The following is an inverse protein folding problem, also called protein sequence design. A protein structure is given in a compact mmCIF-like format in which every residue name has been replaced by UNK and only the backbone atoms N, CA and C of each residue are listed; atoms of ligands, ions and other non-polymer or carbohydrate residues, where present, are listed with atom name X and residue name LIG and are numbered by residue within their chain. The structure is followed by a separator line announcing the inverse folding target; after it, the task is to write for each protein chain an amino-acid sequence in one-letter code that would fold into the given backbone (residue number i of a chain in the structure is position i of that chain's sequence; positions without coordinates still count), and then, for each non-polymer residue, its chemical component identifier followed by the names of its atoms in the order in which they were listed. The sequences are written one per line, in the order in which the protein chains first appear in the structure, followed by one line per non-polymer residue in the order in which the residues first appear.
data_IF_685820096781
#
_entry.id   IF_685820096781
#
_cell.length_a   1.000
_cell.length_b   1.000
_cell.length_c   1.000
_cell.angle_alpha   90.00
_cell.angle_beta   90.00
_cell.angle_gamma   90.00
#
_symmetry.space_group_name_H-M   'P 1'
#
loop_
_entity.id
_entity.type
_entity.pdbx_description
1 polymer ?
#
# COMPACT_ATOMS: atom_id res chain seq x y z
N UNK A 1 36.13 3.02 -32.13
CA UNK A 1 35.24 3.49 -31.16
C UNK A 1 34.30 4.61 -30.77
N UNK A 2 33.30 4.66 -31.72
CA UNK A 2 32.75 5.84 -31.31
C UNK A 2 32.05 6.04 -29.94
N UNK A 3 32.16 7.53 -29.38
CA UNK A 3 31.78 7.96 -28.14
C UNK A 3 30.06 7.70 -28.37
N UNK A 4 29.52 7.82 -29.46
CA UNK A 4 27.85 7.70 -29.75
C UNK A 4 27.56 6.59 -29.29
N UNK A 5 28.03 5.75 -29.82
CA UNK A 5 27.62 3.94 -29.57
C UNK A 5 27.89 3.78 -28.00
N UNK A 6 28.82 4.31 -27.12
CA UNK A 6 29.37 4.28 -26.06
C UNK A 6 28.20 4.71 -24.62
N UNK A 7 27.14 5.68 -25.24
CA UNK A 7 26.19 6.83 -24.73
C UNK A 7 24.93 5.60 -25.31
N UNK A 8 24.97 5.15 -26.56
CA UNK A 8 23.40 4.56 -26.15
C UNK A 8 23.43 3.32 -25.85
N UNK A 9 24.52 2.81 -25.57
CA UNK A 9 24.84 1.19 -24.88
C UNK A 9 24.43 2.11 -23.06
N UNK A 10 25.33 2.42 -23.08
CA UNK A 10 24.79 3.13 -21.56
C UNK A 10 23.43 3.49 -20.90
N UNK A 11 22.67 4.17 -21.66
CA UNK A 11 21.41 4.69 -21.98
C UNK A 11 20.72 3.17 -22.25
N UNK A 12 20.90 2.33 -22.74
CA UNK A 12 19.93 1.11 -23.14
C UNK A 12 19.94 0.18 -21.59
N UNK A 13 21.42 0.09 -20.95
CA UNK A 13 21.46 -0.27 -19.78
C UNK A 13 20.71 0.42 -18.62
N UNK A 14 20.61 1.69 -18.25
CA UNK A 14 19.95 2.13 -17.60
C UNK A 14 18.83 2.04 -17.67
N UNK A 15 18.07 2.10 -18.56
CA UNK A 15 16.39 1.81 -18.99
C UNK A 15 15.88 0.35 -18.31
N UNK A 16 16.70 -1.01 -18.45
CA UNK A 16 16.65 -1.78 -18.06
C UNK A 16 16.90 -2.11 -16.74
N UNK A 17 17.55 -1.04 -16.23
CA UNK A 17 17.70 -1.56 -14.74
C UNK A 17 17.13 -0.56 -13.71
N UNK A 18 16.12 0.57 -14.46
CA UNK A 18 15.12 1.61 -14.12
C UNK A 18 13.67 0.57 -14.03
N UNK A 19 13.59 -0.09 -15.14
CA UNK A 19 12.37 -1.32 -15.41
C UNK A 19 12.33 -1.82 -14.52
N UNK A 20 13.53 -2.54 -13.88
CA UNK A 20 13.90 -4.13 -13.36
C UNK A 20 13.71 -3.41 -11.57
N UNK A 21 13.96 -2.38 -11.02
CA UNK A 21 13.68 -1.63 -9.90
C UNK A 21 12.04 -1.19 -10.28
N UNK A 22 11.56 -0.95 -11.08
CA UNK A 22 10.14 -0.51 -10.95
C UNK A 22 9.23 -1.37 -10.55
N UNK A 23 10.06 -2.81 -11.47
CA UNK A 23 8.89 -3.60 -11.30
C UNK A 23 9.26 -4.17 -10.11
N UNK A 24 10.39 -4.17 -9.55
CA UNK A 24 10.78 -4.80 -8.05
C UNK A 24 9.72 -4.15 -7.12
N UNK A 25 9.58 -2.89 -7.30
CA UNK A 25 8.92 -2.12 -6.08
C UNK A 25 7.48 -2.46 -6.37
N UNK A 26 6.88 -2.15 -7.64
CA UNK A 26 5.88 -2.24 -7.99
C UNK A 26 5.01 -4.02 -7.31
N UNK A 27 5.90 -4.94 -7.43
CA UNK A 27 5.58 -6.37 -6.92
C UNK A 27 5.95 -5.58 -5.17
N UNK A 28 6.62 -5.69 -4.72
CA UNK A 28 6.76 -5.34 -3.37
C UNK A 28 5.62 -4.44 -2.41
N UNK A 29 5.24 -3.13 -3.65
CA UNK A 29 4.25 -2.20 -3.13
C UNK A 29 2.59 -3.29 -3.53
N UNK A 30 2.43 -4.07 -4.28
CA UNK A 30 1.46 -5.13 -4.23
C UNK A 30 1.30 -5.75 -3.00
N UNK A 31 2.20 -6.66 -3.22
CA UNK A 31 2.36 -7.68 -2.26
C UNK A 31 2.32 -7.10 -0.22
N UNK A 32 3.00 -6.24 -0.37
CA UNK A 32 2.78 -5.78 1.08
C UNK A 32 1.10 -5.19 0.91
N UNK A 33 0.38 -4.34 0.49
CA UNK A 33 -0.66 -4.40 0.71
C UNK A 33 -1.72 -5.64 0.42
N UNK A 34 -1.27 -7.09 -0.02
CA UNK A 34 -2.11 -8.07 -0.04
C UNK A 34 -1.78 -8.46 1.03
N UNK A 35 -0.92 -8.81 1.83
CA UNK A 35 -0.78 -9.61 3.02
C UNK A 35 -1.30 -8.80 4.32
N UNK A 36 -1.20 -7.53 3.75
CA UNK A 36 -1.57 -6.75 5.14
C UNK A 36 -2.53 -6.26 5.22
N UNK A 37 -3.59 -6.12 4.17
CA UNK A 37 -5.19 -5.93 4.06
C UNK A 37 -5.86 -7.55 4.59
N UNK A 38 -5.25 -8.37 4.49
CA UNK A 38 -5.55 -10.12 4.37
C UNK A 38 -5.51 -9.88 6.27
N UNK A 39 -4.62 -9.34 6.55
CA UNK A 39 -4.50 -9.43 8.26
C UNK A 39 -5.35 -8.30 8.45
N UNK A 40 -5.60 -7.22 8.52
CA UNK A 40 -6.31 -6.35 8.58
C UNK A 40 -7.77 -6.70 8.93
N UNK A 41 -8.40 -7.44 7.51
CA UNK A 41 -9.26 -7.81 7.80
C UNK A 41 -9.68 -8.58 8.39
N UNK A 42 -9.13 -9.69 8.80
CA UNK A 42 -9.45 -10.72 9.97
C UNK A 42 -9.36 -10.23 11.04
N UNK A 43 -8.49 -9.25 11.62
CA UNK A 43 -8.67 -8.41 13.08
C UNK A 43 -9.92 -7.48 12.75
N UNK A 44 -10.65 -7.11 11.89
CA UNK A 44 -11.82 -6.25 12.11
C UNK A 44 -12.96 -7.87 12.37
N UNK A 45 -12.52 -8.81 11.53
CA UNK A 45 -14.10 -9.50 11.39
C UNK A 45 -13.68 -10.55 13.33
N UNK A 46 -12.43 -10.40 13.85
CA UNK A 46 -12.83 -10.58 14.88
C UNK A 46 -13.50 -9.85 16.15
N UNK A 47 -13.15 -8.99 15.63
CA UNK A 47 -14.01 -7.82 16.54
C UNK A 47 -15.76 -7.09 16.09
N UNK A 48 -16.03 -8.04 14.81
CA UNK A 48 -17.06 -7.77 14.00
C UNK A 48 -17.21 -6.09 13.81
N UNK A 49 -16.12 -5.57 13.25
CA UNK A 49 -16.26 -4.46 12.83
C UNK A 49 -16.25 -3.95 11.36
N UNK A 50 -17.30 -2.76 11.06
CA UNK A 50 -17.49 -2.97 9.40
C UNK A 50 -16.40 -2.01 8.41
N UNK A 51 -15.43 -1.84 9.15
CA UNK A 51 -14.32 -1.51 8.57
C UNK A 51 -13.05 -1.73 8.78
N UNK A 52 -11.85 -1.70 8.09
CA UNK A 52 -10.12 -2.36 8.19
C UNK A 52 -9.34 -0.92 9.04
N UNK A 53 -8.57 -1.46 9.98
CA UNK A 53 -7.21 -0.71 10.66
C UNK A 53 -6.12 -1.48 10.08
N UNK A 54 -5.10 -1.17 9.42
CA UNK A 54 -3.77 -1.62 9.33
C UNK A 54 -3.22 -1.92 10.54
N UNK A 55 -3.67 -1.45 11.50
CA UNK A 55 -2.91 -1.63 12.88
C UNK A 55 -4.42 -1.17 13.72
N UNK A 56 -4.08 -1.09 15.27
CA UNK A 56 -5.51 -1.38 16.52
C UNK A 56 -4.91 0.29 16.53
N UNK A 57 -6.20 0.99 16.27
CA UNK A 57 -6.36 2.55 16.76
C UNK A 57 -6.20 2.72 18.03
N UNK A 58 -5.32 2.18 18.62
CA UNK A 58 -5.20 2.63 20.30
C UNK A 58 -4.74 3.33 20.50
N UNK A 59 -4.17 4.32 19.88
CA UNK A 59 -3.79 6.01 20.08
C UNK A 59 -3.80 6.75 18.70
N UNK A 60 -3.25 8.07 19.00
CA UNK A 60 -2.99 9.20 18.24
C UNK A 60 -2.29 8.91 17.24
N UNK A 61 -0.75 8.27 17.66
CA UNK A 61 -0.12 8.19 16.71
C UNK A 61 -0.51 6.38 15.88
N UNK A 62 -1.54 5.15 16.26
CA UNK A 62 -1.38 4.71 15.12
C UNK A 62 -2.34 5.01 14.05
N UNK A 63 -3.58 6.27 14.82
CA UNK A 63 -4.22 6.80 13.86
C UNK A 63 -3.90 7.31 12.56
N UNK A 64 -2.71 7.73 13.33
CA UNK A 64 -1.50 8.77 12.01
C UNK A 64 -0.98 7.62 11.17
N UNK A 65 -0.66 6.78 12.21
CA UNK A 65 -0.13 5.71 11.51
C UNK A 65 -0.89 4.99 10.03
N UNK A 66 -2.17 4.59 10.13
CA UNK A 66 -3.29 4.16 9.64
C UNK A 66 -3.51 5.29 8.34
N UNK A 67 -3.50 6.62 9.18
CA UNK A 67 -4.15 7.53 8.04
C UNK A 67 -2.94 7.68 6.49
N UNK A 68 -1.68 7.72 7.41
CA UNK A 68 -0.63 7.87 6.24
C UNK A 68 -0.73 5.92 5.53
N UNK A 69 -0.87 5.51 5.66
CA UNK A 69 -1.03 3.52 4.97
C UNK A 69 -2.39 3.67 4.42
N UNK A 70 -3.57 4.32 5.08
CA UNK A 70 -4.20 4.76 4.06
C UNK A 70 -4.32 5.41 2.92
N UNK A 71 -3.27 6.41 2.77
CA UNK A 71 -3.18 7.28 1.39
C UNK A 71 -2.16 6.73 0.92
N UNK A 72 -1.09 5.87 1.56
CA UNK A 72 -0.05 4.88 0.17
C UNK A 72 -0.58 4.00 -0.51
N UNK A 73 -1.65 3.25 0.33
CA UNK A 73 -2.24 2.24 -0.25
C UNK A 73 -3.63 2.69 -1.20
N UNK A 74 -4.47 3.87 -0.84
CA UNK A 74 -5.67 4.32 -1.58
C UNK A 74 -5.90 3.63 -2.92
N UNK A 75 -5.13 3.80 -3.60
CA UNK A 75 -5.35 3.38 -5.61
C UNK A 75 -5.68 1.73 -5.36
N UNK A 76 -5.08 1.14 -4.36
CA UNK A 76 -5.14 -0.57 -4.56
C UNK A 76 -6.23 -0.70 -3.54
N UNK A 77 -6.99 0.06 -2.70
CA UNK A 77 -8.00 -0.11 -1.62
C UNK A 77 -9.00 -0.08 -2.62
N UNK A 78 -9.09 1.23 -3.26
CA UNK A 78 -10.31 1.62 -4.43
C UNK A 78 -10.51 0.51 -4.93
N UNK A 79 -9.52 -0.25 -5.53
CA UNK A 79 -9.84 -1.44 -6.50
C UNK A 79 -9.89 -2.83 -5.86
N UNK A 80 -9.81 -3.22 -4.84
CA UNK A 80 -10.05 -4.06 -4.06
C UNK A 80 -11.68 -3.76 -3.79
N UNK A 81 -12.02 -2.90 -3.59
CA UNK A 81 -13.74 -2.57 -2.83
C UNK A 81 -14.00 -2.17 -4.44
N UNK A 82 -13.91 -1.81 -5.57
CA UNK A 82 -14.48 -1.79 -6.62
C UNK A 82 -14.88 -2.97 -7.41
N UNK A 83 -13.69 -4.25 -6.93
CA UNK A 83 -14.01 -5.60 -7.31
C UNK A 83 -14.99 -6.28 -6.62
N UNK A 84 -15.31 -5.80 -5.18
CA UNK A 84 -15.52 -6.22 -4.24
C UNK A 84 -15.22 -7.31 -3.61
N UNK A 85 -13.70 -7.51 -3.52
CA UNK A 85 -12.92 -8.28 -2.80
C UNK A 85 -12.47 -7.94 -1.43
N UNK A 86 -12.68 -6.66 -1.46
CA UNK A 86 -12.37 -5.66 0.02
C UNK A 86 -13.43 -5.13 1.03
N UNK A 87 -12.90 -4.60 1.84
CA UNK A 87 -13.27 -3.36 2.74
C UNK A 87 -13.05 -2.18 2.23
N UNK A 88 -13.81 -1.02 2.79
CA UNK A 88 -13.32 0.45 3.01
C UNK A 88 -12.61 0.12 4.03
N UNK A 89 -11.61 1.46 4.70
CA UNK A 89 -10.83 1.43 5.66
C UNK A 89 -11.86 2.00 6.87
N UNK A 90 -11.98 1.61 8.02
CA UNK A 90 -12.72 2.46 9.18
C UNK A 90 -12.27 4.11 9.46
N UNK A 91 -12.96 4.39 9.90
CA UNK A 91 -12.51 6.14 10.39
C UNK A 91 -11.57 5.75 11.71
N UNK A 92 -10.95 6.85 12.00
CA UNK A 92 -9.87 6.98 13.32
C UNK A 92 -11.24 7.21 14.17
N UNK A 93 -11.24 6.34 15.81
CA UNK A 93 -12.13 6.66 16.68
C UNK A 93 -12.02 7.80 17.37
N UNK A 94 -13.28 8.49 17.42
CA UNK A 94 -13.49 9.57 18.43
C UNK A 94 -12.73 9.67 19.66
N UNK A 95 -11.62 10.14 19.94
CA UNK A 95 -11.28 10.27 21.58
C UNK A 95 -12.13 11.38 22.05
N UNK A 96 -12.56 11.41 23.40
CA UNK A 96 -13.05 12.37 23.73
C UNK A 96 -14.60 12.56 24.25
N UNK A 97 -15.39 11.62 23.72
CA UNK A 97 -17.19 10.91 23.70
C UNK A 97 -17.38 9.84 24.62
N UNK A 98 -15.99 9.55 25.17
CA UNK A 98 -16.25 9.22 27.20
C UNK A 98 -17.08 9.55 28.04
#
# INVERSE_FOLDING_TARGET
MSQRFLRSLADGQYKQRAIGAFACLLFVYLGSYLIWSRMAYRTADAIDGEGFWFVSPDGPRQDSINAIVNSVYRPLIWIDVALGAGRSPASAPIRGLD
#
